data_IF_873487045251
#
_entry.id   IF_873487045251
#
_cell.length_a   1.000
_cell.length_b   1.000
_cell.length_c   1.000
_cell.angle_alpha   90.00
_cell.angle_beta   90.00
_cell.angle_gamma   90.00
#
_symmetry.space_group_name_H-M   'P 1'
#
loop_
_entity.id
_entity.type
_entity.pdbx_description
1 polymer ?
#
# COMPACT_ATOMS: atom_id res chain seq x y z
N UNK A 1 -20.99 63.30 -12.57
CA UNK A 1 -21.32 62.15 -12.81
C UNK A 1 -19.97 62.26 -13.56
N UNK A 2 -19.14 60.66 -12.87
CA UNK A 2 -17.72 60.86 -13.24
C UNK A 2 -18.00 59.35 -13.04
N UNK A 3 -17.96 58.22 -14.10
CA UNK A 3 -17.56 56.80 -13.63
C UNK A 3 -16.00 56.30 -13.23
N UNK A 4 -16.06 55.69 -12.39
CA UNK A 4 -15.00 55.23 -11.73
C UNK A 4 -14.19 53.93 -12.93
N UNK A 5 -13.90 54.39 -13.27
CA UNK A 5 -13.32 53.17 -14.19
C UNK A 5 -12.11 52.00 -13.44
N UNK A 6 -12.45 51.02 -13.19
CA UNK A 6 -12.17 50.00 -12.50
C UNK A 6 -10.81 49.64 -12.97
N UNK A 7 -9.56 49.53 -12.84
CA UNK A 7 -8.29 49.13 -12.94
C UNK A 7 -8.59 47.46 -12.13
N UNK A 8 -8.37 46.98 -13.43
CA UNK A 8 -8.32 45.70 -13.52
C UNK A 8 -6.85 45.23 -13.33
N UNK A 9 -6.67 45.02 -11.44
CA UNK A 9 -5.22 44.53 -11.31
C UNK A 9 -4.85 42.61 -11.43
N UNK A 10 -4.42 42.90 -12.54
CA UNK A 10 -3.87 41.44 -12.74
C UNK A 10 -2.87 41.13 -11.74
N UNK A 11 -2.73 40.51 -10.91
CA UNK A 11 -1.97 39.54 -10.04
C UNK A 11 -1.59 38.12 -10.60
N UNK A 12 -0.35 38.82 -11.63
CA UNK A 12 0.29 37.14 -11.67
C UNK A 12 1.72 36.97 -10.57
N UNK A 13 0.54 35.94 -9.98
CA UNK A 13 1.49 35.32 -8.71
C UNK A 13 2.46 34.30 -9.44
N UNK A 14 3.68 34.36 -9.32
CA UNK A 14 4.94 33.91 -9.91
C UNK A 14 4.73 32.92 -8.58
N UNK A 15 4.32 31.62 -8.33
CA UNK A 15 4.68 30.86 -7.20
C UNK A 15 5.67 29.79 -7.93
N UNK A 16 7.11 30.08 -7.34
CA UNK A 16 8.24 29.21 -7.02
C UNK A 16 7.68 28.06 -6.67
N UNK A 17 6.99 27.04 -7.35
CA UNK A 17 6.81 25.68 -6.45
C UNK A 17 7.95 25.23 -6.82
N UNK A 18 8.40 24.46 -5.26
CA UNK A 18 9.29 23.44 -5.65
C UNK A 18 9.01 21.97 -5.05
N UNK A 19 9.02 21.71 -6.89
CA UNK A 19 8.42 20.17 -6.76
C UNK A 19 9.26 18.89 -6.40
N UNK A 20 8.90 18.37 -5.03
CA UNK A 20 9.68 16.95 -5.06
C UNK A 20 9.60 15.97 -6.60
N UNK A 21 10.69 14.88 -6.65
CA UNK A 21 11.31 14.08 -6.73
C UNK A 21 11.25 12.80 -6.52
N UNK A 22 10.76 12.03 -6.61
CA UNK A 22 10.86 10.48 -6.34
C UNK A 22 11.77 9.54 -7.10
N UNK A 23 12.55 9.06 -7.28
CA UNK A 23 13.60 8.34 -8.62
C UNK A 23 13.38 6.49 -7.82
N UNK A 24 12.48 5.89 -8.56
CA UNK A 24 13.17 4.60 -8.71
C UNK A 24 13.91 4.11 -9.46
N UNK A 25 14.81 2.69 -8.89
CA UNK A 25 15.55 2.39 -9.20
C UNK A 25 15.65 1.89 -10.80
N UNK A 26 14.08 2.19 -11.39
CA UNK A 26 14.55 1.58 -12.68
C UNK A 26 14.11 3.23 -13.52
N UNK A 27 14.57 4.14 -12.94
CA UNK A 27 14.43 5.28 -13.41
C UNK A 27 12.86 6.10 -14.04
N UNK A 28 12.09 5.45 -13.21
CA UNK A 28 10.89 5.93 -13.10
C UNK A 28 10.36 7.14 -11.62
N UNK A 29 9.73 8.07 -12.32
CA UNK A 29 9.74 9.16 -11.49
C UNK A 29 8.00 9.51 -10.98
N UNK A 30 7.60 9.97 -9.73
CA UNK A 30 6.31 10.32 -9.91
C UNK A 30 6.60 12.03 -9.28
N UNK A 31 5.73 12.82 -9.57
CA UNK A 31 6.38 14.42 -9.64
C UNK A 31 5.23 14.84 -8.85
N UNK A 32 5.78 15.47 -7.49
CA UNK A 32 4.57 16.13 -6.32
C UNK A 32 5.21 17.69 -6.29
N UNK A 33 3.93 18.10 -5.35
CA UNK A 33 4.77 19.51 -4.81
C UNK A 33 4.69 19.38 -3.45
N UNK A 34 5.70 20.02 -2.68
CA UNK A 34 6.10 19.72 -1.44
C UNK A 34 6.48 18.79 -0.79
N UNK A 35 6.66 18.39 0.36
CA UNK A 35 7.19 17.31 0.63
C UNK A 35 6.98 16.01 0.95
N UNK A 36 5.67 15.85 0.47
CA UNK A 36 4.59 14.40 0.54
C UNK A 36 4.05 14.64 -0.65
N UNK A 37 3.64 13.39 -1.36
CA UNK A 37 2.62 13.75 -2.30
C UNK A 37 1.19 13.85 -1.39
N UNK A 38 0.54 14.67 -2.01
CA UNK A 38 -0.76 14.52 -1.27
C UNK A 38 -1.82 14.70 -2.28
N UNK A 39 -3.22 13.71 -2.44
CA UNK A 39 -4.16 13.68 -3.46
C UNK A 39 -5.12 14.42 -2.78
N UNK A 40 -6.17 15.20 -3.45
CA UNK A 40 -7.66 15.71 -2.74
C UNK A 40 -8.33 14.42 -3.40
N UNK A 41 -9.08 14.04 -2.60
CA UNK A 41 -10.62 13.47 -2.65
C UNK A 41 -12.07 14.13 -3.95
N UNK A 42 -11.03 14.18 -5.18
CA UNK A 42 -12.02 15.20 -5.97
C UNK A 42 -11.61 14.70 -7.59
N UNK A 43 -12.56 15.00 -8.40
CA UNK A 43 -12.05 14.45 -9.45
C UNK A 43 -11.23 14.80 -10.27
N UNK A 44 -10.96 14.69 -11.02
CA UNK A 44 -9.45 15.03 -11.96
C UNK A 44 -8.53 14.91 -11.66
N UNK A 45 -8.26 14.36 -10.42
CA UNK A 45 -6.82 14.33 -9.47
C UNK A 45 -5.78 14.13 -10.76
N UNK A 46 -4.94 14.58 -10.71
CA UNK A 46 -3.67 14.34 -11.83
C UNK A 46 -2.51 14.09 -10.69
N UNK A 47 -2.28 12.76 -11.32
CA UNK A 47 -0.37 12.28 -10.94
C UNK A 47 0.31 12.74 -11.97
N UNK A 48 1.20 13.14 -12.31
CA UNK A 48 2.31 12.96 -13.22
C UNK A 48 3.43 12.66 -12.94
N UNK A 49 4.23 12.56 -13.93
CA UNK A 49 5.74 11.79 -13.76
C UNK A 49 6.32 11.34 -15.13
N UNK A 50 7.30 10.34 -14.85
CA UNK A 50 8.34 10.01 -16.23
C UNK A 50 8.17 8.65 -15.66
N UNK A 51 8.87 8.18 -16.59
CA UNK A 51 9.12 6.60 -16.84
C UNK A 51 10.51 6.38 -18.27
N UNK A 52 11.24 5.55 -17.59
CA UNK A 52 12.10 5.15 -19.13
C UNK A 52 11.51 4.50 -20.60
N UNK A 53 10.39 4.25 -20.30
CA UNK A 53 9.74 3.49 -21.59
C UNK A 53 8.89 4.02 -22.40
N UNK A 54 9.42 3.63 -24.12
CA UNK A 54 9.09 4.10 -24.99
C UNK A 54 7.55 4.83 -25.50
N UNK A 55 7.72 6.15 -25.74
CA UNK A 55 6.28 6.22 -26.55
C UNK A 55 5.08 5.44 -26.93
N UNK A 56 4.32 5.57 -26.21
CA UNK A 56 2.75 4.41 -26.91
C UNK A 56 2.95 2.75 -25.63
N UNK A 57 3.89 2.81 -24.72
CA UNK A 57 4.02 1.68 -23.95
C UNK A 57 2.84 2.01 -23.06
N UNK A 58 1.91 0.94 -22.44
CA UNK A 58 0.93 1.33 -21.79
C UNK A 58 1.31 0.76 -20.51
N UNK A 59 1.36 1.63 -19.46
CA UNK A 59 1.76 1.30 -17.37
C UNK A 59 0.11 1.72 -17.11
N UNK A 60 0.47 1.32 -16.11
CA UNK A 60 -0.82 1.09 -15.17
C UNK A 60 -0.59 2.02 -14.25
N UNK A 61 -1.09 2.69 -13.76
CA UNK A 61 -0.91 3.66 -12.00
C UNK A 61 -1.60 3.89 -11.39
N UNK A 62 -1.78 3.21 -10.07
CA UNK A 62 -2.67 1.98 -9.03
C UNK A 62 -2.46 3.60 -7.72
N UNK A 63 -3.42 3.66 -7.01
CA UNK A 63 -3.86 4.31 -5.79
C UNK A 63 -4.04 3.14 -5.10
N UNK A 64 -3.62 3.04 -3.89
CA UNK A 64 -4.15 2.21 -2.27
C UNK A 64 -4.28 2.66 -1.42
N UNK A 65 -5.20 2.45 -0.85
CA UNK A 65 -4.95 3.06 0.72
C UNK A 65 -4.04 2.43 1.72
N UNK A 66 -3.32 2.41 2.80
CA UNK A 66 -2.73 2.23 3.79
C UNK A 66 -3.12 1.63 4.74
N UNK A 67 -3.45 -0.08 5.26
CA UNK A 67 -4.61 0.30 6.76
C UNK A 67 -5.83 -0.44 5.93
N UNK A 68 -6.49 -0.67 7.15
CA UNK A 68 -7.65 -1.51 7.05
C UNK A 68 -8.81 -0.36 6.97
N UNK A 69 -8.75 0.88 7.50
CA UNK A 69 -10.20 1.67 7.98
C UNK A 69 -10.78 2.23 6.78
N UNK A 70 -10.42 2.12 5.93
CA UNK A 70 -10.96 1.83 4.94
C UNK A 70 -11.01 1.71 2.92
N UNK A 71 -10.32 0.37 2.78
CA UNK A 71 -9.85 -0.21 1.86
C UNK A 71 -10.34 0.26 0.55
N UNK A 72 -9.33 0.76 -0.25
CA UNK A 72 -9.79 1.39 -1.25
C UNK A 72 -8.54 1.06 -2.52
N UNK A 73 -9.05 0.97 -3.93
CA UNK A 73 -8.14 0.31 -4.73
C UNK A 73 -8.26 0.87 -6.00
N UNK A 74 -8.05 2.35 -6.38
CA UNK A 74 -8.27 2.31 -7.76
C UNK A 74 -6.90 2.30 -8.65
N UNK A 75 -7.24 2.26 -10.02
CA UNK A 75 -5.69 1.91 -10.98
C UNK A 75 -6.56 2.23 -12.23
N UNK A 76 -5.94 3.09 -13.24
CA UNK A 76 -6.05 3.40 -14.34
C UNK A 76 -4.89 2.76 -15.52
N UNK A 77 -4.89 2.40 -16.66
CA UNK A 77 -3.69 2.18 -17.25
C UNK A 77 -3.83 3.50 -18.62
N UNK A 78 -2.52 3.61 -18.77
CA UNK A 78 -2.42 5.15 -19.73
C UNK A 78 -1.53 4.60 -20.45
N UNK A 79 -1.53 5.61 -21.43
CA UNK A 79 0.23 5.32 -22.80
C UNK A 79 1.17 6.81 -22.08
N UNK A 80 1.90 6.26 -22.09
CA UNK A 80 3.46 7.03 -21.95
C UNK A 80 3.31 7.70 -23.48
N UNK A 81 3.76 8.93 -22.82
CA UNK A 81 3.66 10.06 -23.93
C UNK A 81 5.17 10.74 -23.97
N UNK A 82 5.53 11.31 -25.19
CA UNK A 82 6.60 11.85 -25.43
C UNK A 82 7.52 11.54 -24.10
N UNK A 83 9.19 11.48 -24.65
CA UNK A 83 9.95 11.59 -23.29
C UNK A 83 9.30 10.93 -22.27
N UNK A 84 8.86 9.82 -22.08
CA UNK A 84 8.64 9.16 -21.32
C UNK A 84 7.54 9.53 -20.36
N UNK A 85 6.94 10.71 -20.66
CA UNK A 85 6.09 11.49 -19.57
C UNK A 85 5.00 10.86 -19.39
N UNK A 86 4.14 11.23 -18.44
CA UNK A 86 2.49 10.45 -18.31
C UNK A 86 1.88 11.38 -17.45
N UNK A 87 0.57 11.56 -17.69
CA UNK A 87 -0.33 12.28 -16.82
C UNK A 87 -1.65 11.24 -16.67
N UNK A 88 -2.20 10.87 -15.37
CA UNK A 88 -2.96 10.33 -15.55
C UNK A 88 -4.32 11.02 -14.32
N UNK A 89 -5.55 10.83 -15.01
CA UNK A 89 -6.52 11.58 -13.97
C UNK A 89 -7.31 10.86 -13.38
N UNK A 90 -7.42 10.60 -12.05
CA UNK A 90 -8.10 9.74 -11.40
C UNK A 90 -9.67 10.78 -10.23
N UNK A 91 -10.51 10.05 -10.67
CA UNK A 91 -12.28 10.82 -9.91
C UNK A 91 -12.07 10.00 -8.88
N UNK A 92 -11.77 10.67 -7.40
CA UNK A 92 -11.68 10.40 -6.39
C UNK A 92 -12.89 11.18 -5.45
N UNK A 93 -13.92 11.62 -6.33
CA UNK A 93 -14.51 12.48 -5.32
C UNK A 93 -15.58 11.13 -4.56
N UNK A 94 -15.84 10.22 -4.98
CA UNK A 94 -17.19 9.11 -4.07
C UNK A 94 -15.97 8.97 -2.66
N UNK A 95 -14.87 8.98 -2.56
CA UNK A 95 -13.90 9.04 -0.92
C UNK A 95 -14.05 10.43 -0.45
N UNK A 96 -14.16 11.23 -1.07
CA UNK A 96 -14.65 12.52 0.01
C UNK A 96 -15.21 12.56 1.11
N UNK A 97 -16.39 11.37 1.54
CA UNK A 97 -17.09 11.31 2.46
C UNK A 97 -16.62 10.23 3.26
N UNK A 98 -15.42 9.84 2.94
CA UNK A 98 -14.94 8.89 3.70
C UNK A 98 -13.35 9.74 4.54
N UNK A 99 -12.77 9.00 5.65
CA UNK A 99 -11.82 9.03 5.87
C UNK A 99 -10.22 9.25 4.90
N UNK A 100 -9.49 10.59 5.19
CA UNK A 100 -8.12 10.73 4.42
C UNK A 100 -7.41 10.16 5.24
N UNK A 101 -5.81 9.30 4.51
CA UNK A 101 -4.90 8.74 5.24
C UNK A 101 -4.06 8.33 4.56
N UNK A 102 -2.75 7.94 4.84
CA UNK A 102 -1.84 6.66 3.71
C UNK A 102 -2.58 6.30 3.02
N UNK A 103 -1.57 6.54 1.49
CA UNK A 103 -2.36 5.84 0.52
C UNK A 103 -0.63 5.63 0.12
N UNK A 104 -0.76 4.45 -1.05
CA UNK A 104 0.35 3.95 -1.76
C UNK A 104 0.08 4.44 -3.06
N UNK A 105 1.00 5.02 -3.97
CA UNK A 105 0.71 5.16 -5.25
C UNK A 105 2.00 3.99 -6.08
N UNK A 106 1.61 3.45 -6.76
CA UNK A 106 2.54 2.79 -7.63
C UNK A 106 2.19 3.17 -9.32
N UNK A 107 3.38 2.83 -9.82
CA UNK A 107 3.49 2.69 -11.18
C UNK A 107 4.00 0.94 -11.56
N UNK A 108 2.96 0.31 -12.49
CA UNK A 108 2.84 -1.03 -12.98
C UNK A 108 2.84 -1.34 -14.19
N UNK A 109 3.84 -1.83 -14.83
CA UNK A 109 4.03 -2.57 -16.05
C UNK A 109 4.18 -4.16 -16.26
N UNK A 110 3.40 -4.97 -16.90
CA UNK A 110 3.01 -6.20 -17.14
C UNK A 110 2.54 -6.60 -15.96
N UNK A 111 1.55 -6.09 -15.06
CA UNK A 111 1.56 -6.55 -13.85
C UNK A 111 2.65 -7.03 -12.41
N UNK A 112 3.80 -5.98 -13.00
CA UNK A 112 4.91 -6.29 -12.15
C UNK A 112 5.03 -4.50 -11.23
N UNK A 113 5.09 -4.32 -10.00
CA UNK A 113 5.00 -2.74 -9.80
C UNK A 113 6.56 -2.59 -10.06
N UNK A 114 6.48 -1.49 -10.99
CA UNK A 114 8.21 -0.66 -11.03
C UNK A 114 8.30 0.54 -10.08
N UNK A 115 7.83 1.54 -9.75
CA UNK A 115 7.83 1.86 -8.57
C UNK A 115 6.94 2.31 -7.67
N UNK A 116 6.71 2.80 -6.09
CA UNK A 116 6.05 2.99 -5.44
C UNK A 116 6.39 4.42 -4.06
N UNK A 117 5.18 4.67 -4.48
CA UNK A 117 5.49 6.26 -3.54
C UNK A 117 4.48 6.65 -2.13
N UNK A 118 4.52 6.58 -1.00
CA UNK A 118 3.51 7.06 0.17
C UNK A 118 3.04 7.84 -0.15
N UNK A 119 2.04 8.43 0.04
CA UNK A 119 1.43 10.27 0.01
C UNK A 119 0.09 9.93 0.64
N UNK A 120 -0.54 11.20 0.94
CA UNK A 120 -1.84 11.22 1.72
C UNK A 120 -3.09 11.94 1.29
N UNK A 121 -4.31 11.05 1.05
CA UNK A 121 -5.56 11.34 0.23
C UNK A 121 -6.23 12.42 1.66
N UNK A 122 -6.49 13.63 1.20
CA UNK A 122 -7.09 14.59 1.81
C UNK A 122 -8.34 14.86 1.68
N UNK A 123 -9.03 14.47 2.14
CA UNK A 123 -10.91 14.45 2.08
C UNK A 123 -11.51 15.90 2.83
N UNK A 124 -12.13 16.34 1.45
CA UNK A 124 -12.59 18.02 1.84
C UNK A 124 -14.33 17.54 2.43
N UNK A 125 -14.82 16.73 2.24
CA UNK A 125 -16.53 16.60 2.57
C UNK A 125 -16.73 15.52 4.05
N UNK A 126 -15.91 15.07 4.93
CA UNK A 126 -16.29 14.12 5.46
C UNK A 126 -16.73 14.52 6.72
N UNK A 127 -18.46 13.92 7.07
CA UNK A 127 -19.04 14.44 7.79
C UNK A 127 -19.15 14.38 9.25
N UNK A 128 -19.07 15.51 9.79
CA UNK A 128 -19.02 15.46 11.51
C UNK A 128 -19.17 14.16 12.38
N UNK A 129 -18.92 13.49 13.52
CA UNK A 129 -19.49 12.61 13.76
C UNK A 129 -18.83 10.90 12.93
N UNK A 130 -18.23 10.72 12.28
CA UNK A 130 -18.17 9.49 11.73
C UNK A 130 -16.96 8.59 12.27
N UNK A 131 -18.02 7.81 12.72
CA UNK A 131 -17.18 6.72 13.16
C UNK A 131 -15.68 6.00 12.78
N UNK A 132 -15.88 5.82 11.42
CA UNK A 132 -14.78 5.70 10.45
C UNK A 132 -13.17 5.97 11.17
N UNK A 133 -12.87 6.26 11.82
CA UNK A 133 -11.31 6.41 12.61
C UNK A 133 -11.14 4.74 12.52
N UNK A 134 -9.41 4.93 12.52
CA UNK A 134 -8.48 3.58 12.61
C UNK A 134 -9.20 3.12 14.02
N UNK A 135 -8.95 1.74 13.97
CA UNK A 135 -8.42 1.43 15.28
C UNK A 135 -6.97 1.91 15.04
N UNK A 136 -6.96 2.73 16.51
CA UNK A 136 -5.52 3.35 16.78
C UNK A 136 -4.91 2.02 17.30
N UNK A 137 -4.29 1.42 16.91
CA UNK A 137 -3.75 0.27 16.86
C UNK A 137 -2.15 0.74 18.04
N UNK A 138 -2.12 1.20 19.04
CA UNK A 138 -1.23 1.47 19.56
C UNK A 138 -0.73 0.19 19.72
N UNK A 139 -0.07 -0.67 18.80
CA UNK A 139 1.04 -1.75 19.26
C UNK A 139 2.14 -1.17 20.49
N UNK A 140 1.64 -1.24 21.57
CA UNK A 140 2.12 -1.78 23.03
C UNK A 140 2.86 -3.01 22.83
N UNK A 141 4.35 -3.18 22.48
CA UNK A 141 5.24 -3.68 22.51
C UNK A 141 5.07 -4.62 23.65
N UNK A 142 4.41 -5.67 23.92
CA UNK A 142 4.76 -6.42 25.06
C UNK A 142 6.31 -6.37 25.66
N UNK A 143 6.13 -5.43 26.62
CA UNK A 143 7.83 -5.68 27.48
C UNK A 143 7.68 -6.87 28.04
N UNK A 144 8.12 -7.80 27.21
CA UNK A 144 8.97 -9.11 28.07
C UNK A 144 9.86 -8.83 29.30
N UNK A 145 9.33 -8.66 30.49
CA UNK A 145 10.13 -8.60 31.42
C UNK A 145 10.80 -10.12 31.36
N UNK A 146 12.25 -9.90 31.78
CA UNK A 146 13.20 -11.24 32.06
C UNK A 146 12.91 -11.60 32.92
N UNK A 147 12.03 -12.77 33.08
CA UNK A 147 11.64 -13.80 34.26
C UNK A 147 12.71 -14.65 34.47
N UNK A 148 13.47 -14.52 35.57
CA UNK A 148 14.77 -15.43 35.97
C UNK A 148 14.14 -16.70 36.74
N UNK A 149 13.53 -17.11 35.91
CA UNK A 149 13.40 -18.95 36.84
C UNK A 149 14.63 -19.79 36.53
N UNK A 150 14.89 -20.35 37.64
CA UNK A 150 16.00 -21.09 38.45
C UNK A 150 16.37 -22.57 37.59
N UNK A 151 17.56 -22.57 37.34
CA UNK A 151 17.99 -24.28 37.06
C UNK A 151 17.19 -24.84 37.47
N UNK A 152 17.36 -25.88 37.01
CA UNK A 152 17.23 -27.69 37.30
C UNK A 152 16.97 -28.26 36.14
N UNK A 153 17.91 -29.35 36.57
CA UNK A 153 18.72 -30.32 35.31
C UNK A 153 17.51 -31.33 35.31
N UNK A 154 17.50 -32.36 34.35
CA UNK A 154 17.47 -33.33 33.72
C UNK A 154 16.77 -34.05 32.91
N UNK A 155 18.21 -34.71 31.83
CA UNK A 155 17.82 -36.06 30.71
C UNK A 155 17.19 -35.95 29.58
N UNK A 156 18.13 -36.51 28.66
CA UNK A 156 17.77 -36.88 27.33
C UNK A 156 16.43 -37.11 26.14
N UNK A 157 17.07 -37.33 24.88
CA UNK A 157 16.73 -37.65 23.87
C UNK A 157 16.64 -37.10 22.73
N UNK A 158 17.01 -37.04 21.40
CA UNK A 158 16.83 -36.17 20.05
C UNK A 158 15.83 -36.84 19.46
N UNK A 159 15.27 -36.39 17.98
CA UNK A 159 13.88 -36.27 17.95
C UNK A 159 13.42 -37.36 16.85
N UNK A 160 12.16 -37.02 15.87
CA UNK A 160 12.21 -36.23 15.03
C UNK A 160 10.76 -34.78 14.97
N UNK A 161 10.80 -34.56 13.81
CA UNK A 161 9.85 -33.71 12.95
C UNK A 161 8.49 -34.11 13.70
N UNK A 162 7.76 -32.76 13.96
CA UNK A 162 6.61 -32.31 13.06
C UNK A 162 5.72 -31.31 13.59
N UNK A 163 5.78 -30.94 12.58
CA UNK A 163 4.50 -29.27 12.19
C UNK A 163 3.43 -29.35 13.53
N UNK A 164 3.67 -27.87 13.75
CA UNK A 164 2.74 -27.05 14.83
C UNK A 164 2.60 -25.91 15.12
N UNK A 165 1.33 -25.47 14.33
CA UNK A 165 1.64 -23.74 14.00
C UNK A 165 0.55 -23.78 15.43
N UNK A 166 0.67 -23.04 16.80
CA UNK A 166 -0.08 -22.83 18.11
C UNK A 166 -0.74 -21.67 17.26
N UNK A 167 -1.47 -22.11 17.40
CA UNK A 167 -2.71 -21.04 17.18
C UNK A 167 -3.59 -20.73 18.89
N UNK A 168 -3.42 -19.08 19.40
CA UNK A 168 -4.09 -19.23 20.35
C UNK A 168 -4.91 -18.68 20.55
N UNK A 169 -6.22 -19.67 20.88
CA UNK A 169 -7.95 -19.01 20.47
C UNK A 169 -8.53 -20.22 20.01
N UNK A 170 -8.03 -21.46 20.11
CA UNK A 170 -9.30 -22.77 19.61
C UNK A 170 -8.94 -24.03 20.16
N UNK A 171 -9.31 -24.09 21.46
CA UNK A 171 -9.39 -24.94 22.02
C UNK A 171 -10.40 -26.34 21.28
N UNK A 172 -9.65 -27.45 20.92
CA UNK A 172 -10.12 -28.50 20.29
C UNK A 172 -9.69 -29.74 20.89
N UNK A 173 -10.00 -30.43 21.07
CA UNK A 173 -9.70 -31.80 21.89
C UNK A 173 -10.00 -32.93 21.00
N UNK A 174 -9.56 -34.00 20.14
CA UNK A 174 -9.66 -34.94 19.32
C UNK A 174 -9.03 -35.78 19.87
N UNK A 175 -9.30 -37.08 19.79
CA UNK A 175 -8.36 -38.25 20.64
C UNK A 175 -7.37 -39.16 19.25
N UNK A 176 -6.48 -39.44 19.86
CA UNK A 176 -5.94 -40.49 18.88
C UNK A 176 -6.53 -41.94 18.96
N UNK A 177 -6.23 -42.74 18.03
CA UNK A 177 -7.18 -44.07 17.66
C UNK A 177 -6.12 -44.64 16.83
N UNK A 178 -5.07 -45.51 16.90
CA UNK A 178 -4.85 -47.08 16.64
C UNK A 178 -4.96 -47.26 15.14
N UNK A 179 -3.26 -47.30 14.88
CA UNK A 179 -2.48 -48.62 13.87
C UNK A 179 -3.27 -49.31 13.21
N UNK A 180 -2.70 -49.59 11.87
CA UNK A 180 -2.29 -50.95 11.20
C UNK A 180 -1.50 -50.53 9.90
N UNK A 181 -0.30 -51.48 10.06
CA UNK A 181 0.69 -51.87 9.05
C UNK A 181 -0.05 -52.61 8.28
N UNK A 182 0.66 -53.01 6.80
CA UNK A 182 1.06 -54.20 6.11
C UNK A 182 1.41 -53.40 4.35
N UNK A 183 2.63 -53.91 4.29
CA UNK A 183 3.81 -53.94 3.67
C UNK A 183 3.45 -54.82 2.54
N UNK A 184 3.91 -54.99 1.52
CA UNK A 184 3.57 -56.08 0.07
C UNK A 184 4.82 -55.39 -0.56
N UNK A 185 6.49 -55.98 -0.52
CA UNK A 185 7.42 -56.47 -1.71
C UNK A 185 7.09 -56.04 -2.95
N UNK A 186 8.24 -55.49 -3.94
CA UNK A 186 9.02 -55.65 -4.82
C UNK A 186 8.06 -56.78 -6.25
N UNK A 187 8.45 -55.82 -7.11
CA UNK A 187 9.42 -56.40 -8.37
C UNK A 187 10.39 -55.14 -9.55
N UNK A 188 11.80 -55.66 -9.33
CA UNK A 188 12.37 -55.17 -10.38
C UNK A 188 12.37 -55.73 -11.06
N UNK A 189 12.35 -55.35 -12.92
CA UNK A 189 13.33 -55.81 -13.98
C UNK A 189 12.98 -54.40 -14.98
N UNK A 190 13.75 -54.05 -15.49
CA UNK A 190 14.60 -54.14 -16.51
C UNK A 190 13.94 -53.85 -17.78
N UNK A 191 14.38 -52.95 -18.91
CA UNK A 191 15.39 -52.50 -19.49
C UNK A 191 15.49 -50.78 -19.64
#
# INVERSE_FOLDING_TARGET
MHPLRQFTVVFVLLFLVTAGVATAANGSVIEYSGDELVLDAATDQQIHGTTPFEEGTIVGVRVKSIGDTHPFLVSKAIRVGENGTFVVSFDLDELAPLRGGPVEVSIRHNESEIHSIEGVLVTNNMPDGSTLSPPTTSTERPTTEPTTEPTTETTTTTPPSSSGFEIPGFGVLAAAGSILALGVIIRVTRD
#
